data_IF_155062849420
#
_entry.id   IF_155062849420
#
_cell.length_a   1.000
_cell.length_b   1.000
_cell.length_c   1.000
_cell.angle_alpha   90.00
_cell.angle_beta   90.00
_cell.angle_gamma   90.00
#
_symmetry.space_group_name_H-M   'P 1'
#
loop_
_entity.id
_entity.type
_entity.pdbx_description
1 polymer ?
#
# COMPACT_ATOMS: atom_id res chain seq x y z
N UNK A 1 -40.73 10.92 12.53
CA UNK A 1 -41.28 10.38 11.56
C UNK A 1 -41.72 8.45 11.45
N UNK A 2 -42.93 8.22 11.09
CA UNK A 2 -43.52 6.61 11.19
C UNK A 2 -43.03 5.99 9.54
N UNK A 3 -42.12 5.02 9.26
CA UNK A 3 -42.16 4.67 7.67
C UNK A 3 -42.83 3.23 8.29
N UNK A 4 -43.74 3.43 6.64
CA UNK A 4 -44.39 1.72 6.54
C UNK A 4 -43.70 0.46 6.06
N UNK A 5 -43.93 -0.69 7.24
CA UNK A 5 -43.12 -1.77 7.21
C UNK A 5 -43.81 -2.87 6.60
N UNK A 6 -44.66 -2.53 5.91
CA UNK A 6 -45.63 -3.65 5.36
C UNK A 6 -46.23 -3.39 3.80
N UNK A 7 -46.38 -4.52 3.10
CA UNK A 7 -46.48 -4.26 1.83
C UNK A 7 -48.21 -5.13 1.09
N UNK A 8 -48.21 -5.15 -0.02
CA UNK A 8 -49.76 -6.35 -0.48
C UNK A 8 -48.83 -6.72 -1.79
N UNK A 9 -47.86 -6.61 -2.47
CA UNK A 9 -47.19 -7.18 -3.25
C UNK A 9 -45.89 -7.28 -3.47
N UNK A 10 -45.09 -8.52 -3.56
CA UNK A 10 -43.90 -8.76 -4.48
C UNK A 10 -43.72 -9.91 -3.54
N UNK A 11 -42.49 -10.24 -3.48
CA UNK A 11 -41.98 -11.93 -2.67
C UNK A 11 -41.98 -10.92 -0.91
N UNK A 12 -41.56 -11.91 -0.15
CA UNK A 12 -41.18 -11.23 1.41
C UNK A 12 -41.36 -11.89 2.39
N UNK A 13 -41.17 -12.11 3.44
CA UNK A 13 -41.95 -12.93 4.52
C UNK A 13 -43.08 -12.27 5.00
N UNK A 14 -44.10 -12.61 5.27
CA UNK A 14 -45.65 -12.31 5.90
C UNK A 14 -45.08 -12.12 7.15
N UNK A 15 -46.40 -10.75 7.92
CA UNK A 15 -46.72 -10.11 8.23
C UNK A 15 -47.19 -11.29 9.48
N UNK A 16 -46.59 -11.29 10.87
CA UNK A 16 -46.77 -12.76 11.86
C UNK A 16 -48.59 -12.78 12.22
N UNK A 17 -48.81 -11.21 12.90
CA UNK A 17 -49.90 -10.32 13.08
C UNK A 17 -51.09 -10.42 12.22
N UNK A 18 -50.76 -10.08 10.64
CA UNK A 18 -51.82 -10.86 9.93
C UNK A 18 -51.74 -11.89 8.70
N UNK A 19 -51.14 -12.67 9.81
CA UNK A 19 -50.78 -14.46 8.32
C UNK A 19 -52.49 -14.57 7.92
N UNK A 20 -52.23 -14.81 6.63
CA UNK A 20 -53.11 -15.08 5.64
C UNK A 20 -54.14 -13.85 4.98
N UNK A 21 -53.37 -12.54 5.56
CA UNK A 21 -54.02 -11.35 5.27
C UNK A 21 -53.65 -10.93 3.86
N UNK A 22 -52.46 -11.15 3.14
CA UNK A 22 -51.40 -11.14 2.42
C UNK A 22 -50.57 -9.46 2.93
N UNK A 23 -50.41 -9.01 3.56
CA UNK A 23 -49.59 -8.34 4.14
C UNK A 23 -48.11 -9.15 4.26
N UNK A 24 -47.07 -8.28 3.51
CA UNK A 24 -45.76 -8.72 3.25
C UNK A 24 -44.76 -7.94 4.05
N UNK A 25 -44.08 -8.35 4.97
CA UNK A 25 -42.43 -7.44 5.57
C UNK A 25 -42.29 -6.74 4.26
N UNK A 26 -41.49 -5.62 4.20
CA UNK A 26 -40.72 -4.92 2.76
C UNK A 26 -39.71 -5.10 3.29
N UNK A 27 -38.68 -4.93 2.00
CA UNK A 27 -37.61 -5.35 1.75
C UNK A 27 -36.22 -4.65 2.76
N UNK A 28 -37.00 -3.45 3.12
CA UNK A 28 -35.61 -2.67 4.21
C UNK A 28 -36.27 -2.54 5.54
N UNK A 29 -37.39 -3.43 5.53
CA UNK A 29 -37.79 -3.76 7.18
C UNK A 29 -37.12 -5.04 7.69
N UNK A 30 -36.87 -6.09 6.92
CA UNK A 30 -36.42 -7.56 6.96
C UNK A 30 -34.99 -8.02 7.03
N UNK A 31 -33.98 -6.49 6.12
CA UNK A 31 -33.04 -6.93 6.27
C UNK A 31 -32.27 -5.95 6.75
N UNK A 32 -32.44 -5.78 8.44
CA UNK A 32 -31.49 -4.99 9.38
C UNK A 32 -31.42 -6.09 10.55
N UNK A 33 -31.29 -7.18 10.48
CA UNK A 33 -30.48 -7.51 11.95
C UNK A 33 -30.24 -8.91 11.31
N UNK A 34 -30.38 -9.48 9.93
CA UNK A 34 -29.96 -10.55 9.45
C UNK A 34 -28.92 -11.64 9.53
N UNK A 35 -27.78 -10.36 9.83
CA UNK A 35 -26.56 -10.53 10.11
C UNK A 35 -26.39 -11.27 11.37
N UNK A 36 -26.85 -11.15 12.42
CA UNK A 36 -27.16 -12.06 13.85
C UNK A 36 -27.33 -13.87 13.12
N UNK A 37 -28.15 -13.82 11.75
CA UNK A 37 -28.30 -14.94 11.82
C UNK A 37 -27.26 -15.94 11.01
N UNK A 38 -26.13 -15.21 10.09
CA UNK A 38 -25.14 -15.54 9.93
C UNK A 38 -24.81 -16.33 11.05
N UNK A 39 -24.17 -15.71 11.94
CA UNK A 39 -23.47 -16.88 13.19
C UNK A 39 -24.36 -18.15 13.32
N UNK A 40 -25.61 -18.15 13.20
CA UNK A 40 -26.35 -19.49 13.46
C UNK A 40 -26.97 -20.50 12.04
N UNK A 41 -27.12 -19.93 11.14
CA UNK A 41 -27.48 -20.31 10.12
C UNK A 41 -26.70 -21.90 9.61
N UNK A 42 -25.30 -21.89 10.41
CA UNK A 42 -24.45 -22.89 9.86
C UNK A 42 -25.12 -24.33 10.83
N UNK A 43 -25.09 -23.85 12.31
CA UNK A 43 -25.44 -25.01 13.20
C UNK A 43 -27.00 -25.37 12.86
N UNK A 44 -28.12 -24.87 12.36
CA UNK A 44 -29.23 -24.91 12.02
C UNK A 44 -29.14 -26.52 10.92
N UNK A 45 -28.08 -26.28 10.06
CA UNK A 45 -28.45 -26.81 8.44
C UNK A 45 -27.62 -28.10 9.01
N UNK A 46 -26.28 -27.78 9.74
CA UNK A 46 -25.81 -29.37 9.99
C UNK A 46 -26.44 -30.20 11.35
N UNK A 47 -27.43 -29.74 11.63
CA UNK A 47 -28.15 -30.39 12.28
C UNK A 47 -29.82 -30.80 12.16
N UNK A 48 -29.54 -30.54 10.88
CA UNK A 48 -31.10 -30.66 10.61
C UNK A 48 -32.13 -30.01 11.08
N UNK A 49 -31.97 -28.84 11.72
CA UNK A 49 -33.43 -28.01 12.31
C UNK A 49 -34.69 -27.77 11.50
N UNK A 50 -35.62 -28.31 12.28
CA UNK A 50 -36.56 -28.13 11.33
C UNK A 50 -37.17 -26.37 11.37
N UNK A 51 -37.43 -25.86 10.25
CA UNK A 51 -38.24 -24.20 10.45
C UNK A 51 -39.27 -24.25 11.57
N UNK A 52 -39.82 -25.61 11.84
CA UNK A 52 -41.18 -25.51 12.82
C UNK A 52 -40.58 -25.71 14.25
N UNK A 53 -39.53 -25.69 14.31
CA UNK A 53 -38.48 -25.98 15.74
C UNK A 53 -38.01 -24.57 16.12
N UNK A 54 -37.93 -23.38 14.81
CA UNK A 54 -37.59 -22.23 15.13
C UNK A 54 -38.62 -21.02 15.86
N UNK A 55 -38.93 -21.18 17.42
CA UNK A 55 -39.93 -20.58 17.73
C UNK A 55 -39.08 -19.38 18.63
N UNK A 56 -40.01 -18.41 19.20
CA UNK A 56 -39.52 -17.17 19.54
C UNK A 56 -38.23 -17.35 20.57
N UNK A 57 -39.05 -18.20 21.66
CA UNK A 57 -37.88 -18.46 22.86
C UNK A 57 -36.23 -19.54 22.27
N UNK A 58 -36.32 -19.99 21.02
CA UNK A 58 -35.19 -20.19 20.65
C UNK A 58 -34.28 -18.95 20.41
N UNK A 59 -34.92 -17.70 19.89
CA UNK A 59 -34.05 -16.87 19.36
C UNK A 59 -33.84 -15.41 20.56
N UNK A 60 -34.64 -15.65 21.47
CA UNK A 60 -34.30 -14.88 22.59
C UNK A 60 -33.41 -16.11 23.77
N UNK A 61 -33.36 -17.21 23.65
CA UNK A 61 -32.40 -17.81 24.24
C UNK A 61 -30.63 -17.50 23.62
N UNK A 62 -31.07 -17.79 22.43
CA UNK A 62 -29.87 -17.83 21.79
C UNK A 62 -29.10 -16.18 21.07
N UNK A 63 -30.20 -15.35 21.44
CA UNK A 63 -29.63 -13.65 20.83
C UNK A 63 -29.49 -13.28 22.08
N UNK A 64 -30.44 -12.88 23.61
CA UNK A 64 -30.53 -12.49 24.30
C UNK A 64 -30.16 -12.80 25.76
N UNK A 65 -29.99 -14.47 25.95
CA UNK A 65 -29.67 -15.08 26.63
C UNK A 65 -31.05 -14.71 27.43
N UNK A 66 -32.10 -14.80 26.96
CA UNK A 66 -33.71 -14.90 27.79
C UNK A 66 -34.29 -16.55 28.08
N UNK A 67 -34.58 -16.69 29.19
CA UNK A 67 -35.59 -17.89 29.25
C UNK A 67 -34.38 -19.05 30.04
N UNK A 68 -34.72 -20.50 30.14
CA UNK A 68 -34.22 -21.48 30.49
C UNK A 68 -34.32 -22.70 29.49
N UNK A 69 -32.75 -22.99 29.73
CA UNK A 69 -32.12 -24.02 28.72
C UNK A 69 -33.15 -25.37 28.40
N UNK A 70 -33.39 -25.75 29.05
CA UNK A 70 -34.09 -27.29 29.11
C UNK A 70 -35.89 -26.41 28.83
N UNK A 71 -36.09 -25.83 29.17
CA UNK A 71 -37.29 -25.00 28.91
C UNK A 71 -37.53 -25.31 27.23
N UNK A 72 -36.70 -24.08 26.75
CA UNK A 72 -36.11 -23.93 25.25
C UNK A 72 -36.20 -25.17 24.47
N UNK A 73 -35.39 -26.02 25.30
CA UNK A 73 -34.79 -27.25 24.09
C UNK A 73 -36.24 -28.45 24.29
N UNK A 74 -36.90 -28.26 25.12
CA UNK A 74 -38.45 -29.06 25.49
C UNK A 74 -39.67 -28.38 24.13
N UNK A 75 -39.68 -27.02 24.44
CA UNK A 75 -40.16 -26.33 23.35
C UNK A 75 -40.12 -26.37 21.91
N UNK A 76 -38.52 -26.63 21.62
CA UNK A 76 -38.49 -26.60 20.22
C UNK A 76 -37.97 -27.82 20.08
N UNK A 77 -37.59 -29.17 20.61
CA UNK A 77 -37.43 -30.31 20.58
C UNK A 77 -35.82 -30.26 20.15
N UNK A 78 -35.17 -29.14 20.42
CA UNK A 78 -33.86 -28.91 19.95
C UNK A 78 -32.77 -29.51 20.96
N UNK A 79 -31.91 -30.67 21.28
CA UNK A 79 -31.65 -30.65 22.42
C UNK A 79 -30.45 -29.36 23.31
N UNK A 80 -30.26 -29.25 24.50
CA UNK A 80 -29.35 -28.25 25.07
C UNK A 80 -28.18 -28.06 24.35
N UNK A 81 -27.32 -29.28 23.78
CA UNK A 81 -25.82 -28.83 23.58
C UNK A 81 -26.36 -28.16 22.05
N UNK A 82 -26.93 -28.94 20.82
CA UNK A 82 -26.63 -27.76 19.84
C UNK A 82 -27.61 -26.51 20.50
N UNK A 83 -28.27 -26.15 21.26
CA UNK A 83 -28.83 -24.63 21.37
C UNK A 83 -27.69 -24.00 21.94
N UNK A 84 -26.90 -24.40 22.92
CA UNK A 84 -25.79 -23.76 23.73
C UNK A 84 -24.38 -23.81 22.52
N UNK A 85 -24.01 -24.40 21.51
CA UNK A 85 -23.33 -24.65 20.23
C UNK A 85 -23.77 -23.36 19.77
N UNK A 86 -25.25 -22.97 19.39
CA UNK A 86 -25.46 -22.06 18.00
C UNK A 86 -25.38 -20.95 19.19
N UNK A 87 -25.72 -20.24 20.73
CA UNK A 87 -25.62 -18.93 21.44
C UNK A 87 -24.11 -19.19 21.47
N UNK A 88 -23.38 -20.09 21.33
CA UNK A 88 -21.49 -19.73 21.74
C UNK A 88 -21.21 -19.43 19.98
N UNK A 89 -21.50 -19.83 19.36
CA UNK A 89 -21.30 -19.05 17.84
C UNK A 89 -21.51 -18.10 17.53
N UNK A 90 -22.91 -17.13 18.13
CA UNK A 90 -23.51 -16.17 18.13
C UNK A 90 -22.53 -14.78 18.92
N UNK A 91 -22.61 -15.38 20.34
CA UNK A 91 -21.79 -14.67 21.03
C UNK A 91 -19.69 -14.43 20.41
N UNK A 92 -19.22 -15.18 20.11
CA UNK A 92 -18.08 -15.62 19.60
C UNK A 92 -18.17 -14.38 18.14
N UNK A 93 -18.93 -14.26 17.29
CA UNK A 93 -18.92 -13.87 15.98
C UNK A 93 -19.70 -12.40 15.72
N UNK A 94 -20.41 -12.08 17.15
CA UNK A 94 -21.18 -10.58 17.08
C UNK A 94 -20.21 -9.76 18.35
N UNK A 95 -20.54 -8.63 18.22
CA UNK A 95 -20.91 -7.76 16.90
C UNK A 95 -20.42 -7.76 15.69
N UNK A 96 -20.66 -7.66 14.68
CA UNK A 96 -20.21 -7.79 13.04
C UNK A 96 -19.35 -6.20 13.04
N UNK A 97 -17.87 -6.64 13.37
CA UNK A 97 -17.49 -5.78 13.17
C UNK A 97 -17.43 -4.72 12.14
N UNK A 98 -17.28 -5.00 11.22
CA UNK A 98 -17.40 -3.65 10.06
C UNK A 98 -18.37 -4.32 8.62
N UNK A 99 -19.47 -3.33 8.62
CA UNK A 99 -20.20 -3.41 7.82
C UNK A 99 -20.28 -2.47 6.50
N UNK A 100 -19.64 -3.16 5.52
CA UNK A 100 -19.65 -2.47 3.88
C UNK A 100 -21.13 -2.38 3.28
N UNK A 101 -21.09 -1.30 3.11
CA UNK A 101 -22.51 -0.24 2.49
C UNK A 101 -22.06 0.70 0.91
N UNK A 102 -22.81 1.06 0.62
CA UNK A 102 -22.86 2.33 -0.26
C UNK A 102 -23.62 3.37 0.59
N UNK A 103 -23.29 4.90 0.17
CA UNK A 103 -23.71 5.91 0.91
C UNK A 103 -24.93 6.53 1.17
N UNK A 104 -25.51 6.11 0.08
CA UNK A 104 -27.17 5.90 -0.61
C UNK A 104 -27.95 5.27 0.79
N UNK A 105 -27.53 4.11 1.68
CA UNK A 105 -28.08 3.47 2.50
C UNK A 105 -28.29 4.10 3.78
N UNK A 106 -27.77 5.46 3.58
CA UNK A 106 -27.39 5.89 5.22
C UNK A 106 -28.74 6.48 5.80
N UNK A 107 -29.60 6.92 4.84
CA UNK A 107 -30.94 7.51 5.30
C UNK A 107 -32.14 6.60 5.42
N UNK A 108 -31.48 5.37 5.03
CA UNK A 108 -32.59 4.32 4.83
C UNK A 108 -32.28 3.22 5.50
N UNK A 109 -31.70 1.66 4.79
CA UNK A 109 -31.15 0.52 5.53
C UNK A 109 -30.07 0.68 6.83
N UNK A 110 -29.14 1.55 6.78
CA UNK A 110 -28.53 2.01 7.91
C UNK A 110 -28.86 2.02 9.10
N UNK A 111 -29.41 3.07 8.91
CA UNK A 111 -30.21 3.87 10.18
C UNK A 111 -30.94 2.91 10.68
N UNK A 112 -31.78 2.14 9.86
CA UNK A 112 -32.84 1.29 10.29
C UNK A 112 -32.23 -0.24 11.02
N UNK A 113 -30.56 -0.49 10.24
CA UNK A 113 -29.98 -1.57 11.16
C UNK A 113 -29.51 -0.82 12.63
N UNK A 114 -29.41 0.09 12.80
CA UNK A 114 -28.97 1.01 14.07
C UNK A 114 -30.24 1.23 15.09
N UNK A 115 -31.09 1.39 14.60
CA UNK A 115 -32.40 1.38 15.36
C UNK A 115 -32.87 -0.07 16.06
N UNK A 116 -32.59 -1.14 14.95
CA UNK A 116 -33.07 -2.13 15.01
C UNK A 116 -31.85 -3.08 15.98
N UNK A 117 -30.95 -2.78 16.00
CA UNK A 117 -29.53 -3.02 17.11
C UNK A 117 -29.50 -2.65 18.29
N UNK A 118 -30.31 -1.00 18.43
CA UNK A 118 -30.56 -0.47 19.68
C UNK A 118 -31.74 -1.11 20.37
N UNK A 119 -32.90 -2.00 19.16
CA UNK A 119 -34.00 -1.61 20.16
C UNK A 119 -34.22 -3.07 20.60
N UNK A 120 -33.22 -3.96 19.68
CA UNK A 120 -33.41 -5.89 19.68
C UNK A 120 -32.12 -6.13 21.34
N UNK A 121 -30.98 -5.53 20.69
CA UNK A 121 -30.19 -6.28 21.42
C UNK A 121 -29.35 -5.45 22.59
N UNK A 122 -27.99 -6.01 23.68
CA UNK A 122 -27.51 -5.42 24.50
C UNK A 122 -26.27 -4.80 23.25
N UNK A 123 -26.14 -3.33 24.35
CA UNK A 123 -24.98 -2.49 23.74
C UNK A 123 -23.86 -3.00 22.99
N UNK A 124 -23.02 -4.08 23.94
CA UNK A 124 -22.23 -5.17 23.80
C UNK A 124 -22.40 -5.93 21.88
N UNK A 125 -23.62 -6.26 21.24
CA UNK A 125 -23.87 -6.32 20.17
C UNK A 125 -24.18 -5.27 18.78
N UNK A 126 -24.17 -4.00 19.52
CA UNK A 126 -24.21 -3.28 18.33
C UNK A 126 -23.30 -3.27 17.67
N UNK A 127 -23.43 -2.50 16.36
CA UNK A 127 -22.68 -2.61 14.93
C UNK A 127 -21.78 -0.93 15.32
N UNK A 128 -20.13 -1.77 15.54
CA UNK A 128 -19.28 -0.65 16.27
C UNK A 128 -18.99 0.22 14.74
N UNK A 129 -18.85 -0.37 13.56
CA UNK A 129 -18.79 0.27 12.22
C UNK A 129 -18.98 0.00 11.32
N UNK A 130 -19.23 1.59 10.31
CA UNK A 130 -19.75 1.33 8.76
C UNK A 130 -18.52 1.68 8.07
N UNK A 131 -18.19 0.93 7.12
CA UNK A 131 -17.45 1.39 5.84
C UNK A 131 -18.75 1.69 4.30
N UNK A 132 -18.21 3.08 4.51
CA UNK A 132 -19.16 3.72 2.79
C UNK A 132 -18.58 3.33 2.03
N UNK A 133 -18.96 2.99 0.95
CA UNK A 133 -18.47 3.37 -0.63
C UNK A 133 -19.35 4.51 -1.58
N UNK A 134 -18.89 5.20 -2.75
CA UNK A 134 -19.69 5.51 -3.62
C UNK A 134 -19.58 4.79 -4.20
N UNK A 135 -20.48 5.43 -5.32
CA UNK A 135 -20.81 4.71 -7.14
C UNK A 135 -19.93 4.08 -7.84
N UNK A 136 -20.00 3.21 -8.62
CA UNK A 136 -19.43 2.45 -9.80
C UNK A 136 -19.62 3.32 -11.05
N UNK A 137 -19.04 4.13 -11.71
CA UNK A 137 -19.16 4.72 -12.90
C UNK A 137 -18.81 3.99 -14.12
N UNK A 138 -19.48 4.46 -15.13
CA UNK A 138 -18.68 3.97 -16.49
C UNK A 138 -19.42 5.00 -17.53
N UNK A 139 -18.67 5.51 -18.76
CA UNK A 139 -18.07 6.37 -18.91
C UNK A 139 -19.33 7.82 -18.78
N UNK A 140 -19.05 8.00 -18.02
CA UNK A 140 -18.94 9.26 -17.15
C UNK A 140 -20.52 9.41 -16.49
N UNK A 141 -20.97 8.13 -16.44
CA UNK A 141 -22.69 8.18 -15.97
C UNK A 141 -22.58 6.66 -15.02
N UNK A 142 -22.97 6.62 -13.35
CA UNK A 142 -23.63 5.28 -12.86
C UNK A 142 -23.88 4.57 -13.83
N UNK A 143 -23.52 3.09 -13.30
CA UNK A 143 -23.84 2.03 -14.10
C UNK A 143 -25.34 1.77 -13.79
N UNK A 144 -26.04 1.31 -14.57
CA UNK A 144 -27.70 1.13 -14.49
C UNK A 144 -27.94 0.43 -15.51
N UNK A 145 -29.04 -0.75 -15.11
CA UNK A 145 -29.35 -2.39 -16.06
C UNK A 145 -29.99 -1.70 -17.36
N UNK A 146 -30.53 -0.16 -17.38
CA UNK A 146 -31.46 0.27 -18.23
C UNK A 146 -30.48 1.05 -19.34
N UNK A 147 -29.35 0.97 -19.08
CA UNK A 147 -27.79 1.71 -20.30
C UNK A 147 -27.19 0.55 -20.46
N UNK A 148 -26.25 0.85 -21.31
CA UNK A 148 -25.31 0.04 -22.11
C UNK A 148 -24.25 -0.20 -21.56
N UNK A 149 -23.78 0.61 -20.09
CA UNK A 149 -22.27 0.91 -19.59
C UNK A 149 -22.48 -0.05 -18.14
N UNK A 150 -23.41 -1.20 -17.92
CA UNK A 150 -23.02 -2.18 -17.03
C UNK A 150 -22.66 -3.27 -17.67
N UNK A 151 -21.35 -3.79 -16.63
CA UNK A 151 -20.80 -4.73 -16.95
C UNK A 151 -21.38 -5.69 -16.02
N UNK A 152 -21.21 -6.92 -16.08
CA UNK A 152 -22.06 -7.95 -15.28
C UNK A 152 -21.48 -8.93 -14.48
N UNK A 153 -20.90 -9.17 -12.96
CA UNK A 153 -20.02 -9.74 -12.35
C UNK A 153 -19.46 -11.75 -13.54
N UNK A 154 -21.00 -11.41 -13.48
CA UNK A 154 -20.98 -13.42 -14.62
C UNK A 154 -19.99 -13.13 -15.39
N UNK A 155 -20.22 -11.70 -16.45
CA UNK A 155 -19.19 -12.00 -17.58
C UNK A 155 -18.28 -11.58 -17.36
N UNK A 156 -17.18 -11.13 -16.16
CA UNK A 156 -16.06 -10.59 -15.85
C UNK A 156 -14.93 -11.56 -16.36
N UNK A 157 -15.41 -12.64 -15.58
CA UNK A 157 -14.20 -14.04 -16.17
C UNK A 157 -14.24 -14.27 -17.48
N UNK A 158 -15.17 -13.61 -18.08
CA UNK A 158 -15.07 -14.47 -19.83
C UNK A 158 -14.59 -12.82 -20.52
N UNK A 159 -14.71 -11.70 -19.50
CA UNK A 159 -14.38 -10.45 -20.81
C UNK A 159 -12.97 -9.53 -20.13
N UNK A 160 -12.68 -10.44 -18.75
CA UNK A 160 -11.53 -10.12 -18.17
C UNK A 160 -10.97 -11.36 -17.13
N UNK A 161 -9.90 -10.90 -16.34
CA UNK A 161 -9.73 -11.92 -15.36
C UNK A 161 -10.18 -11.52 -14.07
N UNK A 162 -10.55 -12.53 -13.02
CA UNK A 162 -10.82 -11.87 -11.64
C UNK A 162 -9.98 -11.00 -11.15
N UNK A 163 -9.02 -11.73 -10.88
CA UNK A 163 -7.43 -11.11 -10.71
C UNK A 163 -7.49 -9.65 -11.13
N UNK A 164 -7.19 -9.64 -12.26
CA UNK A 164 -7.26 -8.39 -13.13
C UNK A 164 -8.24 -7.08 -12.57
N UNK A 165 -10.04 -7.52 -12.40
CA UNK A 165 -10.62 -6.98 -12.04
C UNK A 165 -10.52 -6.54 -10.45
N UNK A 166 -10.24 -7.25 -9.66
CA UNK A 166 -9.90 -6.88 -8.78
C UNK A 166 -8.67 -6.07 -8.42
N UNK A 167 -7.93 -6.29 -8.78
CA UNK A 167 -6.56 -5.33 -9.41
C UNK A 167 -7.33 -3.83 -9.08
N UNK A 168 -7.44 -3.92 -10.69
CA UNK A 168 -7.78 -2.66 -11.37
C UNK A 168 -8.53 -1.51 -9.98
N UNK A 169 -9.83 -2.52 -9.67
CA UNK A 169 -10.91 -1.55 -8.87
C UNK A 169 -10.17 -1.24 -7.52
N UNK A 170 -9.12 -2.23 -7.33
CA UNK A 170 -8.55 -1.86 -5.27
C UNK A 170 -7.53 -0.56 -6.35
N UNK A 171 -7.12 -0.51 -6.70
CA UNK A 171 -5.97 -0.15 -7.07
C UNK A 171 -6.40 1.82 -7.95
N UNK A 172 -7.74 2.02 -8.08
CA UNK A 172 -8.78 3.19 -8.19
C UNK A 172 -9.52 3.30 -7.02
N UNK A 173 -9.95 2.68 -6.02
CA UNK A 173 -10.83 2.59 -4.76
C UNK A 173 -10.28 3.57 -3.81
N UNK A 174 -10.73 4.82 -3.08
CA UNK A 174 -10.72 5.23 -1.97
C UNK A 174 -12.12 5.08 -1.99
N UNK A 175 -12.36 4.83 -0.55
CA UNK A 175 -13.77 4.74 0.07
C UNK A 175 -14.88 6.51 -0.07
N UNK A 176 -14.34 7.03 0.05
CA UNK A 176 -15.44 8.45 -0.30
C UNK A 176 -14.96 9.00 -1.91
N UNK A 177 -14.49 8.13 -3.24
CA UNK A 177 -14.22 8.58 -4.52
C UNK A 177 -15.51 8.00 -4.89
N UNK A 178 -16.24 8.58 -6.21
CA UNK A 178 -16.96 7.91 -7.16
C UNK A 178 -15.72 7.40 -7.60
N UNK A 179 -16.07 6.48 -8.68
CA UNK A 179 -15.08 5.31 -9.21
C UNK A 179 -15.21 5.17 -10.86
N UNK A 180 -14.79 6.11 -11.73
CA UNK A 180 -14.98 5.77 -12.77
C UNK A 180 -13.94 4.28 -13.55
N UNK A 181 -15.08 3.26 -13.89
CA UNK A 181 -14.48 2.48 -14.82
C UNK A 181 -13.93 2.81 -15.89
N UNK A 182 -12.75 2.67 -16.38
CA UNK A 182 -11.98 3.51 -17.48
C UNK A 182 -11.65 1.98 -18.64
N UNK A 183 -12.02 1.55 -19.41
CA UNK A 183 -11.32 0.35 -20.26
C UNK A 183 -9.84 0.60 -20.43
N UNK A 184 -9.58 2.30 -20.87
CA UNK A 184 -7.92 2.39 -20.90
C UNK A 184 -6.89 1.88 -19.82
N UNK A 185 -7.58 1.98 -18.84
CA UNK A 185 -6.87 1.91 -17.08
C UNK A 185 -6.93 0.30 -17.20
N UNK A 186 -8.15 -0.33 -17.30
CA UNK A 186 -7.56 -1.68 -17.19
C UNK A 186 -6.63 -2.62 -18.18
N UNK A 187 -6.40 -1.65 -19.44
CA UNK A 187 -5.26 -2.29 -20.54
C UNK A 187 -4.01 -2.25 -19.56
N UNK A 188 -4.14 -0.86 -18.72
CA UNK A 188 -2.52 -0.71 -18.17
C UNK A 188 -2.32 -1.59 -17.14
N UNK A 189 -3.59 -1.87 -16.09
CA UNK A 189 -3.21 -2.99 -15.05
C UNK A 189 -2.78 -4.18 -15.52
N UNK A 190 -3.61 -4.98 -17.17
CA UNK A 190 -3.20 -5.73 -17.24
C UNK A 190 -2.07 -5.95 -18.03
N UNK A 191 -1.36 -4.99 -18.47
CA UNK A 191 -0.10 -4.81 -18.89
C UNK A 191 1.30 -5.13 -18.32
N UNK A 192 1.33 -4.50 -16.51
CA UNK A 192 1.40 -4.66 -15.89
C UNK A 192 1.21 -5.46 -14.52
N UNK A 193 0.21 -6.39 -15.01
CA UNK A 193 0.01 -7.74 -14.07
C UNK A 193 0.97 -8.70 -14.88
N UNK A 194 0.65 -8.64 -16.56
CA UNK A 194 1.60 -9.70 -17.48
C UNK A 194 2.86 -9.49 -17.09
N UNK A 195 3.38 -8.31 -16.96
CA UNK A 195 5.22 -8.18 -16.32
C UNK A 195 5.37 -8.70 -15.37
N UNK A 196 4.69 -8.44 -14.41
CA UNK A 196 4.64 -9.24 -12.91
C UNK A 196 4.70 -10.57 -13.52
N UNK A 197 3.58 -11.13 -13.28
CA UNK A 197 3.57 -12.43 -13.94
C UNK A 197 5.22 -13.17 -14.30
N UNK A 198 5.53 -12.21 -15.62
CA UNK A 198 6.87 -12.84 -16.48
C UNK A 198 7.89 -12.62 -15.68
N UNK A 199 8.11 -11.72 -14.44
CA UNK A 199 9.15 -11.48 -13.85
C UNK A 199 9.10 -12.78 -12.77
N UNK A 200 7.33 -12.92 -12.55
CA UNK A 200 7.65 -14.16 -11.24
C UNK A 200 8.21 -15.69 -11.81
N UNK A 201 7.44 -15.76 -13.45
CA UNK A 201 8.14 -17.28 -13.90
C UNK A 201 9.49 -17.08 -13.86
N UNK A 202 10.10 -15.73 -14.18
CA UNK A 202 11.45 -15.92 -14.30
C UNK A 202 12.23 -16.34 -12.99
N UNK A 203 11.74 -16.41 -12.01
CA UNK A 203 12.40 -16.65 -10.63
C UNK A 203 12.01 -18.01 -10.43
N UNK A 204 11.10 -19.12 -10.66
CA UNK A 204 9.97 -20.09 -10.27
C UNK A 204 11.40 -21.09 -9.90
N UNK A 205 12.32 -21.65 -10.80
CA UNK A 205 13.66 -22.78 -10.81
C UNK A 205 14.40 -22.23 -9.73
N UNK A 206 14.77 -20.68 -9.65
CA UNK A 206 15.77 -20.27 -8.80
C UNK A 206 15.69 -20.65 -7.53
N UNK A 207 16.86 -21.02 -6.62
CA UNK A 207 16.76 -22.01 -5.40
C UNK A 207 16.92 -21.00 -4.25
N UNK A 208 16.33 -21.42 -3.75
CA UNK A 208 16.12 -20.16 -2.00
C UNK A 208 17.84 -19.83 -1.20
N UNK A 209 18.16 -21.22 -0.67
CA UNK A 209 19.59 -20.92 -0.38
C UNK A 209 20.70 -20.87 -0.92
N UNK A 210 20.91 -19.74 -2.16
CA UNK A 210 21.85 -19.29 -2.30
C UNK A 210 22.64 -18.22 -1.26
N UNK A 211 23.58 -18.81 -0.79
CA UNK A 211 24.21 -17.51 -0.15
C UNK A 211 25.19 -16.92 -1.28
N UNK A 212 24.53 -15.29 -1.64
CA UNK A 212 25.09 -14.52 -2.36
C UNK A 212 25.35 -12.76 -1.71
N UNK A 213 26.15 -12.87 -1.34
CA UNK A 213 26.70 -11.17 -1.10
C UNK A 213 26.55 -10.17 -2.32
N UNK A 214 24.73 -9.19 -1.63
CA UNK A 214 23.85 -8.84 -2.74
C UNK A 214 25.11 -7.47 -3.11
N UNK A 215 25.31 -6.97 -3.96
CA UNK A 215 25.88 -5.53 -4.68
C UNK A 215 25.01 -5.15 -3.91
N UNK A 216 25.78 -3.53 -4.31
CA UNK A 216 25.30 -1.80 -3.93
C UNK A 216 23.72 -1.72 -4.71
N UNK A 217 23.42 -2.13 -5.58
CA UNK A 217 22.06 -1.68 -6.14
C UNK A 217 21.30 -2.96 -6.24
N UNK A 218 21.37 -3.88 -5.91
CA UNK A 218 20.37 -5.08 -5.36
C UNK A 218 20.14 -5.02 -3.91
N UNK A 219 21.05 -4.26 -2.99
CA UNK A 219 20.59 -4.09 -1.35
C UNK A 219 20.02 -3.09 -1.94
N UNK A 220 19.99 -2.04 -1.69
CA UNK A 220 19.34 -0.47 -2.36
C UNK A 220 17.72 -0.88 -2.89
N UNK A 221 17.37 -2.08 -3.79
CA UNK A 221 16.44 -2.53 -4.26
C UNK A 221 15.92 -3.00 -3.23
N UNK A 222 16.23 -4.07 -2.55
CA UNK A 222 15.88 -4.52 -1.46
C UNK A 222 15.01 -3.85 -0.46
N UNK A 223 15.70 -2.86 0.19
CA UNK A 223 15.35 -1.57 0.86
C UNK A 223 14.05 -0.96 0.44
N UNK A 224 14.16 -0.38 -0.89
CA UNK A 224 13.55 0.43 -1.68
C UNK A 224 12.03 -0.46 -1.36
N UNK A 225 12.05 -1.95 -1.51
CA UNK A 225 10.66 -3.04 -1.51
C UNK A 225 10.22 -2.75 -0.11
N UNK A 226 11.31 -3.26 0.29
CA UNK A 226 10.77 -3.80 1.99
C UNK A 226 9.84 -1.92 2.43
N UNK A 227 10.65 -1.04 2.33
CA UNK A 227 9.77 0.49 2.32
C UNK A 227 8.76 0.35 1.97
N UNK A 228 8.40 0.17 0.55
CA UNK A 228 7.16 0.08 0.03
C UNK A 228 5.85 -0.91 0.26
N UNK A 229 6.33 -1.81 0.76
CA UNK A 229 5.74 -3.17 1.47
C UNK A 229 5.15 -2.50 2.92
N UNK A 230 6.51 -2.31 3.58
CA UNK A 230 5.37 -1.82 4.95
C UNK A 230 4.76 -0.51 4.94
N UNK A 231 4.62 0.68 3.71
CA UNK A 231 3.76 1.61 3.69
C UNK A 231 2.55 0.89 3.54
N UNK A 232 2.39 -0.19 2.58
CA UNK A 232 1.40 -0.64 1.93
C UNK A 232 0.87 -1.51 3.57
N UNK A 233 1.18 -1.74 3.97
CA UNK A 233 1.12 -2.88 5.44
C UNK A 233 0.15 -1.80 6.12
N UNK A 234 0.87 -0.68 6.45
CA UNK A 234 0.25 0.28 7.12
C UNK A 234 -1.37 1.16 6.47
N UNK A 235 -1.49 1.02 5.32
CA UNK A 235 -2.27 1.27 4.17
C UNK A 235 -3.76 0.53 4.00
N UNK A 236 -3.24 -0.57 3.98
CA UNK A 236 -3.76 -1.52 3.82
C UNK A 236 -4.95 -1.64 5.81
N UNK A 237 -4.46 -1.79 6.72
CA UNK A 237 -4.86 -1.40 8.23
C UNK A 237 -5.79 -0.17 8.05
N UNK A 238 -5.69 0.76 7.37
CA UNK A 238 -6.42 2.11 7.81
C UNK A 238 -7.36 1.69 6.58
N UNK A 239 -7.39 0.98 5.70
CA UNK A 239 -9.01 0.33 4.83
C UNK A 239 -8.61 1.50 3.52
N UNK A 240 -7.10 2.16 3.84
CA UNK A 240 -6.84 2.17 2.01
C UNK A 240 -6.24 1.60 0.87
N UNK A 241 -7.37 0.30 0.11
CA UNK A 241 -7.17 -0.17 -0.98
C UNK A 241 -5.98 0.16 -1.68
N UNK A 242 -6.43 1.49 -2.42
CA UNK A 242 -5.78 2.36 -3.41
C UNK A 242 -4.00 2.39 -3.10
N UNK A 243 -4.23 2.97 -1.90
CA UNK A 243 -2.55 3.33 -1.79
C UNK A 243 -1.61 1.92 -1.26
N UNK A 244 -2.31 1.12 -0.89
CA UNK A 244 -1.92 -0.45 -0.69
C UNK A 244 -1.04 -1.00 -1.96
N UNK A 245 -1.93 -0.70 -3.11
CA UNK A 245 -1.51 -1.41 -4.51
C UNK A 245 -0.99 -0.74 -4.86
N UNK A 246 -1.22 0.33 -5.21
CA UNK A 246 0.13 1.86 -5.45
C UNK A 246 1.46 1.55 -5.01
N UNK A 247 1.75 1.41 -3.53
CA UNK A 247 2.78 1.32 -2.55
C UNK A 247 3.36 -0.56 -2.90
N UNK A 248 2.16 -1.58 -2.55
CA UNK A 248 2.80 -2.71 -2.26
C UNK A 248 2.87 -3.64 -4.01
N UNK A 249 2.58 -3.00 -4.81
CA UNK A 249 2.45 -3.63 -6.58
C UNK A 249 3.09 -2.36 -7.37
N UNK A 250 2.55 -1.50 -7.62
CA UNK A 250 2.97 -1.03 -8.76
C UNK A 250 4.34 -0.20 -8.90
N UNK A 251 4.54 0.33 -7.69
CA UNK A 251 5.70 1.32 -6.89
C UNK A 251 7.12 -0.40 -7.23
N UNK A 252 6.38 -1.09 -6.41
CA UNK A 252 7.62 -2.56 -6.88
C UNK A 252 7.54 -2.48 -8.20
N UNK A 253 6.41 -2.92 -8.95
CA UNK A 253 7.47 -3.30 -10.34
C UNK A 253 7.78 -2.07 -11.18
N UNK A 254 7.69 -0.95 -10.95
CA UNK A 254 8.49 0.17 -11.34
C UNK A 254 9.81 0.29 -11.02
N UNK A 255 10.00 -0.32 -9.46
CA UNK A 255 11.63 -0.07 -9.35
C UNK A 255 12.39 -1.50 -9.97
N UNK A 256 12.03 -2.32 -10.10
CA UNK A 256 12.36 -3.90 -10.72
C UNK A 256 12.46 -3.14 -11.97
N UNK A 257 11.51 -2.27 -12.76
CA UNK A 257 11.94 -2.15 -14.25
C UNK A 257 13.19 -1.42 -14.27
N UNK A 258 13.61 -0.63 -13.32
CA UNK A 258 14.62 0.10 -13.18
C UNK A 258 15.77 -0.54 -12.66
N UNK A 259 16.05 -1.59 -12.05
CA UNK A 259 16.98 -2.62 -11.14
C UNK A 259 17.30 -3.05 -12.92
N UNK A 260 16.80 -3.71 -13.64
CA UNK A 260 17.35 -4.11 -14.73
C UNK A 260 17.91 -3.67 -15.79
N UNK A 261 17.78 -2.08 -15.62
CA UNK A 261 18.25 -1.13 -16.18
C UNK A 261 19.42 -1.03 -15.63
N UNK A 262 19.56 -1.12 -14.22
CA UNK A 262 20.84 -0.37 -13.31
C UNK A 262 21.85 -2.24 -13.21
N UNK A 263 21.30 -3.12 -13.64
CA UNK A 263 21.87 -4.55 -12.93
C UNK A 263 22.69 -4.71 -14.20
N UNK A 264 22.68 -4.37 -15.49
CA UNK A 264 23.30 -4.92 -16.41
C UNK A 264 24.45 -5.92 -16.62
N UNK A 265 25.43 -5.39 -16.03
CA UNK A 265 26.43 -5.63 -15.93
C UNK A 265 26.36 -6.63 -14.14
N UNK A 266 25.71 -7.07 -13.37
CA UNK A 266 25.67 -8.17 -12.26
C UNK A 266 25.53 -9.10 -12.83
N UNK A 267 26.33 -10.26 -12.24
CA UNK A 267 26.17 -11.60 -12.29
C UNK A 267 24.63 -12.01 -12.31
N UNK A 268 24.20 -12.85 -13.70
CA UNK A 268 22.84 -13.52 -13.60
C UNK A 268 22.12 -13.93 -12.54
N UNK A 269 23.37 -15.12 -11.44
CA UNK A 269 22.73 -15.53 -9.78
C UNK A 269 22.63 -14.73 -9.49
N UNK A 270 22.81 -13.52 -8.93
CA UNK A 270 22.62 -12.46 -8.18
C UNK A 270 21.11 -11.57 -8.31
N UNK A 271 21.51 -11.46 -9.73
CA UNK A 271 20.35 -10.65 -10.46
C UNK A 271 18.60 -11.76 -10.07
N UNK A 272 19.23 -12.68 -10.44
CA UNK A 272 17.99 -14.02 -10.07
C UNK A 272 17.57 -14.32 -8.02
N UNK A 273 18.12 -14.49 -7.35
CA UNK A 273 17.99 -14.40 -6.66
C UNK A 273 17.95 -13.15 -6.30
N UNK A 274 18.13 -12.41 -6.43
CA UNK A 274 16.94 -10.51 -5.48
C UNK A 274 16.10 -10.40 -5.87
N UNK A 275 15.44 -11.16 -7.56
CA UNK A 275 14.35 -11.19 -8.07
C UNK A 275 13.45 -11.93 -7.58
N UNK A 276 14.07 -13.14 -7.11
CA UNK A 276 13.19 -13.99 -6.37
C UNK A 276 12.93 -13.82 -5.15
N UNK A 277 13.47 -13.09 -4.01
CA UNK A 277 13.18 -12.48 -2.92
C UNK A 277 12.12 -11.61 -2.79
N UNK A 278 12.57 -10.08 -4.14
CA UNK A 278 11.05 -8.80 -4.06
C UNK A 278 9.88 -10.17 -4.76
N UNK A 279 9.98 -11.07 -5.66
CA UNK A 279 8.49 -11.48 -5.67
C UNK A 279 7.64 -12.09 -4.92
N UNK A 280 8.61 -13.40 -3.84
CA UNK A 280 8.35 -14.01 -3.06
C UNK A 280 7.33 -12.73 -1.77
N UNK A 281 8.10 -11.68 -1.30
CA UNK A 281 7.30 -10.50 -0.63
C UNK A 281 6.70 -9.96 -1.83
N UNK A 282 6.80 -9.58 -2.79
CA UNK A 282 4.97 -8.83 -3.35
C UNK A 282 4.18 -9.99 -3.49
N UNK A 283 4.19 -11.33 -3.59
CA UNK A 283 3.14 -12.22 -3.72
C UNK A 283 2.47 -12.81 -2.15
N UNK A 284 2.98 -12.50 -0.97
CA UNK A 284 2.70 -12.24 0.14
C UNK A 284 1.41 -11.08 0.30
N UNK A 285 2.23 -10.18 0.08
CA UNK A 285 1.48 -8.83 0.02
C UNK A 285 0.27 -8.53 -0.68
N UNK A 286 0.39 -9.04 -1.90
CA UNK A 286 -0.64 -8.29 -2.66
C UNK A 286 -1.94 -9.58 -2.76
N UNK A 287 -2.02 -10.81 -2.21
CA UNK A 287 -2.78 -12.14 -1.72
C UNK A 287 -3.82 -11.53 -1.67
N UNK A 288 -3.99 -10.66 -0.72
CA UNK A 288 -6.04 -10.05 -0.32
C UNK A 288 -6.71 -9.94 -2.17
N UNK A 289 -5.67 -8.93 -3.15
CA UNK A 289 -6.26 -8.86 -4.07
C UNK A 289 -5.97 -8.91 -5.16
N UNK A 290 -5.29 -10.00 -5.44
CA UNK A 290 -4.98 -10.80 -6.85
C UNK A 290 -5.05 -12.65 -6.49
N UNK A 291 -5.78 -13.02 -5.50
CA UNK A 291 -5.59 -14.34 -4.59
C UNK A 291 -4.96 -15.49 -5.48
N UNK A 292 -5.62 -15.63 -6.60
CA UNK A 292 -5.57 -16.47 -7.25
C UNK A 292 -4.42 -16.72 -8.64
N UNK A 293 -3.83 -15.77 -8.72
CA UNK A 293 -2.36 -15.26 -9.19
C UNK A 293 -1.32 -16.29 -8.34
N UNK A 294 -1.70 -15.32 -6.81
CA UNK A 294 -0.25 -14.90 -5.86
C UNK A 294 -0.36 -16.79 -5.31
N UNK A 295 -1.77 -17.10 -5.59
CA UNK A 295 -2.04 -19.19 -4.99
C UNK A 295 -0.75 -19.91 -5.82
N UNK A 296 -1.28 -19.56 -7.36
CA UNK A 296 -0.28 -20.44 -8.48
C UNK A 296 1.02 -19.75 -8.29
N UNK A 297 1.65 -18.65 -8.39
CA UNK A 297 2.75 -18.32 -8.08
C UNK A 297 3.57 -19.07 -6.87
N UNK A 298 2.46 -19.10 -5.75
CA UNK A 298 3.42 -19.64 -4.21
C UNK A 298 3.62 -20.80 -4.45
N UNK A 299 2.95 -21.60 -5.21
CA UNK A 299 2.88 -23.41 -5.06
C UNK A 299 3.99 -23.49 -6.87
N UNK A 300 4.24 -22.87 -7.86
CA UNK A 300 5.09 -22.70 -8.68
C UNK A 300 6.50 -22.55 -7.72
N UNK A 301 6.54 -21.60 -7.22
CA UNK A 301 7.73 -21.54 -6.19
C UNK A 301 8.03 -22.44 -5.26
N UNK A 302 7.33 -23.13 -5.00
CA UNK A 302 7.51 -25.15 -4.14
C UNK A 302 6.92 -24.71 -3.27
N UNK A 303 6.28 -23.53 -2.61
CA UNK A 303 5.62 -23.59 -1.52
C UNK A 303 4.10 -24.88 -1.64
N UNK A 304 4.13 -25.16 0.06
CA UNK A 304 3.13 -26.43 0.22
C UNK A 304 1.96 -25.83 0.77
N UNK A 305 2.05 -24.78 1.49
CA UNK A 305 0.59 -24.17 2.32
C UNK A 305 -0.20 -22.81 1.39
N UNK A 306 -1.24 -22.75 1.96
CA UNK A 306 -1.99 -22.09 1.01
C UNK A 306 -1.24 -20.57 1.27
N UNK A 307 -1.65 -19.65 0.13
CA UNK A 307 -1.11 -18.63 0.54
C UNK A 307 -2.16 -17.62 1.74
N UNK A 308 -3.45 -17.96 0.98
CA UNK A 308 -4.60 -17.42 1.57
C UNK A 308 -4.50 -17.55 3.67
N UNK A 309 -3.29 -18.58 3.96
CA UNK A 309 -3.51 -19.34 5.44
C UNK A 309 -1.76 -18.26 5.83
N UNK A 310 -1.74 -17.76 5.17
CA UNK A 310 -0.14 -17.21 5.90
C UNK A 310 -0.70 -15.72 6.25
N UNK A 311 0.09 -15.37 7.62
CA UNK A 311 -0.11 -14.69 8.06
C UNK A 311 1.11 -13.33 7.70
N UNK A 312 0.46 -12.14 7.68
CA UNK A 312 1.06 -10.68 6.90
C UNK A 312 2.67 -10.57 7.84
N UNK A 313 3.66 -10.47 6.83
CA UNK A 313 4.64 -10.18 7.27
C UNK A 313 4.82 -9.10 8.22
N UNK A 314 5.05 -9.24 9.30
CA UNK A 314 5.72 -7.53 10.18
C UNK A 314 7.65 -7.20 9.31
N UNK A 315 7.63 -6.09 8.55
CA UNK A 315 8.79 -5.78 7.86
C UNK A 315 9.16 -4.64 9.21
N UNK A 316 10.29 -5.18 9.34
CA UNK A 316 11.07 -3.86 10.11
C UNK A 316 12.01 -3.05 8.85
N UNK A 317 12.36 -2.16 9.28
CA UNK A 317 13.13 -0.71 8.06
C UNK A 317 14.30 -0.84 9.41
N UNK A 318 15.31 -1.35 9.22
CA UNK A 318 16.78 -0.50 9.71
C UNK A 318 17.51 0.53 9.25
N UNK A 319 18.42 1.04 10.13
CA UNK A 319 19.66 2.22 9.76
C UNK A 319 20.09 1.94 8.16
N UNK A 320 20.46 0.77 7.74
CA UNK A 320 20.59 0.25 6.76
C UNK A 320 20.19 1.05 5.65
N UNK A 321 18.58 0.20 5.83
CA UNK A 321 17.43 0.61 4.73
C UNK A 321 17.24 2.03 4.64
N UNK A 322 17.59 2.67 5.84
CA UNK A 322 17.37 4.12 5.75
C UNK A 322 18.44 5.02 5.31
N UNK A 323 19.48 4.40 5.41
CA UNK A 323 20.73 5.02 4.30
C UNK A 323 20.66 4.50 3.06
N UNK A 324 20.44 2.98 2.45
CA UNK A 324 20.01 3.18 1.40
C UNK A 324 19.17 3.53 0.57
N UNK A 325 17.47 3.97 0.79
CA UNK A 325 16.72 4.78 0.36
C UNK A 325 17.35 6.57 0.16
N UNK A 326 18.11 6.96 1.03
CA UNK A 326 18.41 8.11 1.00
C UNK A 326 20.02 8.40 -0.28
N UNK A 327 20.19 7.19 -0.23
CA UNK A 327 21.01 7.06 -1.27
C UNK A 327 20.58 6.77 -2.85
N UNK A 328 19.84 6.18 -3.13
CA UNK A 328 18.42 5.71 -4.04
C UNK A 328 18.34 7.13 -4.76
N UNK A 329 17.36 7.89 -3.89
CA UNK A 329 16.97 8.83 -3.76
C UNK A 329 18.15 10.15 -4.69
N UNK A 330 18.91 10.20 -3.71
CA UNK A 330 20.81 10.94 -4.51
C UNK A 330 21.59 10.17 -5.69
N UNK A 331 21.16 9.00 -5.84
CA UNK A 331 21.89 8.50 -7.07
C UNK A 331 20.78 9.13 -8.41
N UNK A 332 19.05 8.45 -8.63
CA UNK A 332 18.10 9.31 -9.13
C UNK A 332 18.64 10.36 -9.80
N UNK A 333 19.03 11.53 -8.57
CA UNK A 333 18.91 12.87 -8.76
C UNK A 333 19.79 13.00 -9.77
N UNK A 334 21.11 12.86 -9.35
CA UNK A 334 22.60 12.79 -9.67
C UNK A 334 22.22 12.50 -11.14
N UNK A 335 21.74 10.92 -11.60
CA UNK A 335 21.52 10.71 -12.93
C UNK A 335 21.12 11.41 -13.97
N UNK A 336 19.84 12.21 -13.23
CA UNK A 336 19.49 13.16 -13.90
C UNK A 336 20.02 14.32 -14.37
N UNK A 337 20.77 14.81 -13.49
CA UNK A 337 21.28 15.70 -13.48
C UNK A 337 22.35 15.84 -15.05
N UNK A 338 23.14 14.34 -14.28
CA UNK A 338 24.09 14.21 -15.95
C UNK A 338 23.52 14.34 -17.00
N UNK A 339 22.12 13.61 -17.07
CA UNK A 339 21.45 13.44 -17.92
C UNK A 339 21.04 14.89 -19.11
N UNK A 340 20.91 15.82 -18.11
CA UNK A 340 20.11 17.05 -18.78
C UNK A 340 21.51 17.85 -19.16
N UNK A 341 22.79 17.74 -18.49
CA UNK A 341 24.07 18.42 -19.13
C UNK A 341 24.07 17.63 -20.07
N UNK A 342 24.60 16.40 -20.51
CA UNK A 342 24.72 15.85 -21.40
C UNK A 342 23.63 16.13 -22.93
N UNK A 343 22.67 16.40 -22.57
CA UNK A 343 21.48 16.93 -23.21
C UNK A 343 22.07 18.50 -24.19
N UNK A 344 22.59 19.34 -23.09
CA UNK A 344 22.72 20.82 -23.44
C UNK A 344 24.15 20.71 -24.16
N UNK A 345 25.32 20.01 -23.80
CA UNK A 345 26.82 20.19 -24.33
C UNK A 345 26.65 19.95 -25.64
N UNK A 346 25.67 19.05 -25.98
CA UNK A 346 25.64 18.30 -27.20
C UNK A 346 27.14 17.24 -27.61
N UNK A 347 27.90 17.18 -27.17
CA UNK A 347 29.18 16.35 -26.82
C UNK A 347 29.28 15.34 -26.63
N UNK A 348 29.74 14.37 -26.25
CA UNK A 348 29.64 12.93 -25.54
C UNK A 348 31.03 13.38 -25.12
N UNK A 349 30.93 13.17 -23.65
CA UNK A 349 31.77 13.15 -22.34
C UNK A 349 32.88 12.16 -22.98
N UNK A 350 34.05 12.38 -22.28
CA UNK A 350 35.19 11.52 -22.70
C UNK A 350 35.40 10.87 -20.70
N UNK A 351 35.02 12.11 -19.76
CA UNK A 351 35.46 12.01 -18.68
C UNK A 351 33.69 12.96 -17.39
N UNK A 352 33.66 12.36 -17.02
CA UNK A 352 32.39 13.22 -15.67
C UNK A 352 33.25 13.32 -14.22
N UNK A 353 33.93 14.35 -14.03
CA UNK A 353 34.18 14.93 -12.58
C UNK A 353 32.66 14.97 -11.79
N UNK A 354 32.79 14.21 -10.52
CA UNK A 354 31.49 14.48 -9.62
C UNK A 354 32.41 14.95 -8.31
N UNK A 355 32.15 16.26 -8.01
CA UNK A 355 32.54 16.90 -6.75
C UNK A 355 31.40 16.77 -5.87
N UNK A 356 32.08 15.92 -5.00
CA UNK A 356 31.02 16.06 -3.57
C UNK A 356 31.66 17.03 -3.11
N UNK A 357 30.27 17.52 -2.08
CA UNK A 357 30.91 18.34 -0.84
C UNK A 357 31.62 18.27 0.30
N UNK A 358 32.40 19.41 0.61
CA UNK A 358 33.11 19.36 1.74
C UNK A 358 32.17 18.97 3.39
N UNK A 359 32.52 18.41 4.16
CA UNK A 359 31.98 17.86 5.20
C UNK A 359 31.33 18.80 6.42
N UNK A 360 32.56 19.96 6.40
CA UNK A 360 31.59 21.20 7.05
C UNK A 360 30.15 22.02 6.37
N UNK A 361 29.74 21.44 5.19
CA UNK A 361 28.50 21.90 3.99
C UNK A 361 28.00 21.18 4.87
N UNK A 362 28.18 20.06 5.41
CA UNK A 362 26.85 18.96 5.88
C UNK A 362 26.65 19.65 7.55
N UNK A 363 27.65 19.79 8.21
CA UNK A 363 27.78 20.78 9.55
C UNK A 363 26.79 22.10 9.80
N UNK A 364 27.07 22.75 8.36
CA UNK A 364 26.13 23.44 8.19
C UNK A 364 24.79 23.65 8.07
N UNK A 365 24.47 22.46 7.13
CA UNK A 365 22.95 22.02 6.64
C UNK A 365 22.31 21.28 7.94
N UNK A 366 22.72 20.77 9.08
CA UNK A 366 22.17 20.01 10.20
C UNK A 366 21.84 21.46 10.58
N UNK A 367 23.00 21.80 11.11
CA UNK A 367 22.74 23.71 12.01
C UNK A 367 21.57 23.76 11.50
N UNK A 368 21.31 24.78 9.78
CA UNK A 368 20.24 25.06 9.77
C UNK A 368 18.55 24.59 9.44
N UNK A 369 18.76 23.05 9.61
CA UNK A 369 17.82 22.49 9.75
C UNK A 369 16.98 22.37 11.38
N UNK A 370 18.06 22.47 12.07
CA UNK A 370 17.85 22.00 13.39
C UNK A 370 17.22 23.84 13.80
N UNK A 371 17.75 24.72 13.54
CA UNK A 371 17.03 26.26 13.81
C UNK A 371 16.01 26.76 13.02
N UNK A 372 15.82 25.72 11.88
CA UNK A 372 14.45 26.08 11.05
C UNK A 372 13.81 25.20 11.41
N UNK A 373 13.37 24.48 12.29
CA UNK A 373 12.64 23.28 12.21
C UNK A 373 11.19 23.87 12.60
N UNK A 374 10.34 24.60 11.17
CA UNK A 374 8.76 24.39 10.37
C UNK A 374 8.90 26.11 10.65
N UNK A 375 10.10 26.60 10.77
CA UNK A 375 10.25 28.00 10.65
C UNK A 375 10.50 28.42 9.20
N UNK A 376 9.99 30.15 9.10
CA UNK A 376 11.13 30.44 7.72
C UNK A 376 12.73 30.76 8.27
N UNK A 377 13.52 30.10 6.78
CA UNK A 377 15.10 30.54 6.75
C UNK A 377 15.10 31.68 6.81
N UNK A 378 16.35 32.24 7.61
CA UNK A 378 16.86 33.82 7.94
C UNK A 378 18.21 33.53 7.64
N UNK A 379 19.03 34.20 6.95
CA UNK A 379 20.16 34.48 6.67
C UNK A 379 21.21 34.63 7.77
N UNK A 380 20.53 35.99 8.43
CA UNK A 380 21.16 36.25 9.76
C UNK A 380 21.18 35.49 10.67
N UNK A 381 20.44 34.44 11.07
CA UNK A 381 20.10 33.30 12.06
C UNK A 381 21.05 32.19 12.24
N UNK A 382 21.51 32.06 10.63
CA UNK A 382 22.26 30.89 10.07
C UNK A 382 23.84 31.73 10.55
N UNK A 383 23.75 32.63 10.03
CA UNK A 383 25.31 33.68 10.19
C UNK A 383 26.21 33.82 11.43
N UNK A 384 24.72 33.71 12.45
CA UNK A 384 24.73 34.13 13.94
C UNK A 384 25.58 32.65 14.39
N UNK A 385 24.80 31.83 14.11
CA UNK A 385 25.31 30.53 14.84
C UNK A 385 26.16 29.98 14.29
N UNK A 386 26.24 30.00 13.12
CA UNK A 386 27.67 29.43 12.27
C UNK A 386 28.59 29.96 12.98
N UNK A 387 28.77 31.27 13.19
CA UNK A 387 30.13 31.84 14.55
C UNK A 387 30.58 31.25 15.38
N UNK A 388 29.51 30.93 15.77
CA UNK A 388 29.32 30.32 17.04
C UNK A 388 29.81 28.93 17.24
N UNK A 389 29.76 28.76 16.25
CA UNK A 389 30.42 26.78 16.11
C UNK A 389 31.68 26.78 15.88
N UNK A 390 32.57 25.99 16.37
CA UNK A 390 33.68 25.60 16.32
C UNK A 390 34.32 25.02 15.08
N UNK A 391 33.33 24.40 14.43
CA UNK A 391 33.12 23.77 13.26
C UNK A 391 33.47 24.48 11.98
N UNK A 392 32.26 25.79 12.22
CA UNK A 392 31.97 26.58 11.14
C UNK A 392 32.70 27.54 10.70
N UNK A 393 33.11 28.19 11.90
CA UNK A 393 33.72 30.15 12.25
C UNK A 393 34.53 30.18 10.68
N UNK A 394 35.71 29.15 10.54
CA UNK A 394 36.84 29.23 9.85
C UNK A 394 35.88 29.26 8.47
N UNK A 395 34.66 29.39 7.85
CA UNK A 395 34.02 29.32 6.56
C UNK A 395 32.68 30.34 6.26
N UNK A 396 33.18 31.79 7.22
CA UNK A 396 32.11 32.69 6.81
C UNK A 396 31.68 32.88 5.51
N UNK A 397 32.64 33.51 5.08
CA UNK A 397 32.95 34.12 3.81
C UNK A 397 32.20 33.06 2.92
N UNK A 398 32.50 31.64 2.94
CA UNK A 398 31.59 30.56 1.81
C UNK A 398 29.87 30.24 2.31
N UNK A 399 29.79 30.41 3.59
CA UNK A 399 28.74 30.07 4.32
C UNK A 399 27.57 31.16 3.90
N UNK A 400 27.87 32.41 3.59
CA UNK A 400 27.54 33.38 3.10
C UNK A 400 26.48 32.92 1.36
N UNK A 401 27.53 32.58 0.58
CA UNK A 401 26.94 31.95 -0.37
C UNK A 401 25.84 30.34 -0.05
N UNK A 402 26.40 29.86 0.40
CA UNK A 402 25.22 28.64 0.58
C UNK A 402 24.23 28.96 1.02
N UNK A 403 24.01 29.90 2.34
CA UNK A 403 22.87 30.03 2.79
C UNK A 403 22.44 30.78 2.07
N UNK A 404 22.59 31.10 0.89
CA UNK A 404 21.98 31.72 0.07
C UNK A 404 20.95 31.06 -1.01
N UNK A 405 21.75 29.97 -1.40
CA UNK A 405 21.19 29.06 -1.93
C UNK A 405 20.30 28.23 -1.23
N UNK A 406 20.54 27.90 -0.41
CA UNK A 406 19.36 27.15 0.83
C UNK A 406 17.88 27.88 1.18
N UNK A 407 18.05 29.29 0.73
CA UNK A 407 16.94 29.59 0.74
C UNK A 407 16.08 29.57 -0.67
N UNK A 408 16.27 29.49 -2.01
CA UNK A 408 15.75 29.16 -3.37
C UNK A 408 15.57 27.42 -3.11
N UNK A 409 15.84 26.53 -2.52
CA UNK A 409 15.64 25.42 -2.34
C UNK A 409 14.92 24.93 -0.76
N UNK A 410 13.73 25.05 -0.60
CA UNK A 410 12.86 25.06 1.09
C UNK A 410 12.92 22.96 1.24
N UNK A 411 13.19 22.26 0.27
CA UNK A 411 13.56 20.94 0.65
C UNK A 411 14.34 20.12 1.46
N UNK A 412 15.77 20.99 0.87
CA UNK A 412 16.60 20.67 1.75
C UNK A 412 16.59 20.33 3.42
N UNK A 413 15.85 20.96 4.12
CA UNK A 413 15.22 21.16 5.70
C UNK A 413 14.38 19.51 5.98
N UNK A 414 13.49 19.14 4.90
CA UNK A 414 13.25 18.21 5.03
C UNK A 414 13.32 16.54 4.68
N UNK A 415 14.55 16.69 4.52
CA UNK A 415 15.59 15.58 4.34
C UNK A 415 16.79 15.26 4.98
N UNK A 416 17.42 14.14 5.55
CA UNK A 416 18.75 14.10 5.91
C UNK A 416 19.57 13.89 5.15
N UNK A 417 20.74 14.80 5.28
CA UNK A 417 21.37 14.78 4.37
C UNK A 417 22.65 14.31 4.65
N UNK A 418 22.93 13.06 3.63
CA UNK A 418 23.99 12.07 2.96
C UNK A 418 25.23 12.44 3.71
N UNK A 419 25.93 11.73 4.52
CA UNK A 419 27.68 12.42 4.55
C UNK A 419 28.45 12.50 3.15
N UNK A 420 29.28 12.89 3.09
CA UNK A 420 30.37 12.78 1.64
C UNK A 420 30.67 11.79 1.26
N UNK A 421 31.15 10.98 2.55
CA UNK A 421 31.47 9.52 2.11
C UNK A 421 30.68 8.29 1.91
N UNK A 422 29.18 8.53 2.46
CA UNK A 422 28.01 8.11 2.24
C UNK A 422 27.43 8.44 0.17
N UNK A 423 27.79 9.69 0.11
CA UNK A 423 27.64 9.96 -1.07
C UNK A 423 28.45 9.69 -2.25
N UNK A 424 29.68 9.08 -1.42
CA UNK A 424 31.04 8.43 -2.70
C UNK A 424 30.59 7.24 -2.55
N UNK A 425 30.15 6.74 -1.58
CA UNK A 425 29.88 4.92 -1.71
C UNK A 425 28.89 4.76 -2.37
N UNK A 426 28.11 5.34 -2.23
CA UNK A 426 27.06 5.70 -3.78
C UNK A 426 27.13 5.76 -5.10
N UNK A 427 28.08 6.39 -5.55
CA UNK A 427 28.51 7.03 -6.72
C UNK A 427 29.45 5.78 -7.51
N UNK A 428 30.29 5.04 -5.87
CA UNK A 428 31.39 3.75 -6.27
C UNK A 428 30.24 2.50 -7.03
N UNK A 429 29.13 2.50 -6.07
CA UNK A 429 28.06 1.37 -6.25
C UNK A 429 27.19 1.69 -7.08
N UNK A 430 27.64 2.63 -7.89
CA UNK A 430 26.75 2.67 -9.64
C UNK A 430 27.93 3.37 -10.74
N UNK A 431 29.01 2.82 -10.65
CA UNK A 431 29.86 3.78 -11.54
C UNK A 431 29.93 3.04 -12.35
N UNK A 432 30.05 1.65 -12.63
CA UNK A 432 29.75 1.06 -13.67
C UNK A 432 28.74 1.21 -14.80
N UNK A 433 27.41 0.93 -14.05
CA UNK A 433 26.21 1.97 -14.80
C UNK A 433 26.26 2.78 -15.26
N UNK A 434 26.78 4.13 -14.35
CA UNK A 434 26.80 5.37 -14.91
C UNK A 434 27.97 5.77 -15.87
N UNK A 435 28.68 4.84 -16.23
CA UNK A 435 30.66 4.52 -17.22
C UNK A 435 29.35 4.15 -18.38
N UNK A 436 28.75 2.89 -18.39
CA UNK A 436 28.08 2.45 -19.68
C UNK A 436 27.23 3.34 -20.31
N UNK A 437 26.80 3.63 -19.23
CA UNK A 437 25.11 5.13 -19.42
C UNK A 437 25.32 5.79 -20.15
N UNK A 438 26.23 6.79 -20.45
CA UNK A 438 27.34 7.56 -20.82
C UNK A 438 28.35 7.38 -21.87
N UNK A 439 28.48 6.01 -22.44
CA UNK A 439 29.51 5.89 -23.79
C UNK A 439 30.51 5.57 -23.11
N UNK A 440 30.72 4.50 -22.04
CA UNK A 440 31.87 3.78 -21.18
C UNK A 440 33.12 5.31 -20.87
N UNK A 441 32.09 6.70 -20.41
CA UNK A 441 32.89 7.55 -19.91
C UNK A 441 33.55 6.88 -18.12
N UNK A 442 34.76 7.73 -18.94
CA UNK A 442 35.51 7.75 -17.47
C UNK A 442 35.14 8.57 -15.68
N UNK A 443 34.93 7.94 -14.67
CA UNK A 443 34.20 8.50 -14.11
C UNK A 443 34.92 9.38 -12.99
N UNK A 444 34.89 10.06 -12.33
CA UNK A 444 36.23 10.44 -11.54
C UNK A 444 35.43 11.34 -9.89
N UNK A 445 35.63 10.39 -8.81
CA UNK A 445 35.13 11.22 -7.71
C UNK A 445 35.82 11.83 -6.99
N UNK A 446 35.43 12.73 -6.49
CA UNK A 446 36.43 14.07 -5.24
C UNK A 446 35.57 14.56 -4.51
N UNK A 447 35.99 14.33 -3.09
CA UNK A 447 35.31 15.30 -1.84
C UNK A 447 36.20 16.69 -2.20
N UNK A 448 35.53 17.48 -1.97
CA UNK A 448 35.76 19.38 -2.62
C UNK A 448 36.73 19.32 -1.21
N UNK A 449 36.83 18.64 0.02
CA UNK A 449 38.31 18.95 1.31
C UNK A 449 39.26 18.22 1.03
N UNK A 450 39.16 17.31 -0.35
CA UNK A 450 40.49 16.44 -0.37
C UNK A 450 41.82 17.29 -0.80
N UNK A 451 43.04 16.95 -0.28
CA UNK A 451 43.95 17.45 -0.50
C UNK A 451 44.67 17.72 -2.11
N UNK A 452 44.12 16.46 -2.70
CA UNK A 452 44.43 16.58 -4.31
C UNK A 452 43.42 16.86 -5.20
N UNK A 453 42.41 17.75 -5.41
CA UNK A 453 41.32 17.71 -5.97
C UNK A 453 42.18 18.63 -7.44
N UNK A 454 41.27 17.78 -8.61
CA UNK A 454 41.82 18.27 -10.22
C UNK A 454 40.11 18.86 -10.66
N UNK A 455 40.29 20.48 -9.98
CA UNK A 455 38.66 21.24 -10.49
C UNK A 455 39.58 22.87 -11.34
N UNK A 456 39.67 22.07 -12.69
CA UNK A 456 40.36 23.88 -13.45
C UNK A 456 39.85 24.77 -13.61
N UNK A 457 37.82 24.54 -13.16
CA UNK A 457 36.72 25.07 -13.53
C UNK A 457 36.32 26.01 -11.98
N UNK A 458 36.85 25.43 -10.76
CA UNK A 458 36.58 26.17 -9.70
C UNK A 458 35.19 25.43 -9.37
N UNK A 459 34.92 24.31 -10.05
CA UNK A 459 33.36 23.93 -9.48
C UNK A 459 32.91 22.96 -7.99
N UNK A 460 33.96 22.76 -7.71
CA UNK A 460 33.98 21.76 -6.49
C UNK A 460 33.26 22.45 -5.02
N UNK A 461 33.51 24.11 -4.99
CA UNK A 461 33.01 24.59 -4.41
C UNK A 461 31.75 24.42 -4.37
N UNK A 462 31.29 24.66 -5.15
CA UNK A 462 29.76 24.79 -5.42
C UNK A 462 29.01 23.39 -5.11
N UNK A 463 29.82 22.36 -4.73
CA UNK A 463 29.19 21.20 -4.91
C UNK A 463 28.23 21.65 -3.01
N UNK A 464 27.16 21.01 -3.13
CA UNK A 464 26.59 20.68 -1.88
C UNK A 464 25.54 19.72 -1.41
N UNK A 465 25.53 19.31 -0.56
CA UNK A 465 24.88 17.92 0.38
C UNK A 465 23.70 17.61 -0.83
N UNK A 466 23.90 15.89 -0.91
CA UNK A 466 22.71 15.87 -1.73
C UNK A 466 23.01 16.32 -3.43
N UNK A 467 23.63 17.22 -3.90
CA UNK A 467 23.78 17.80 -5.02
C UNK A 467 24.75 17.95 -5.73
N UNK A 468 26.19 17.42 -5.67
CA UNK A 468 26.95 17.25 -6.55
C UNK A 468 27.33 18.48 -7.19
N UNK A 469 28.68 18.57 -7.88
CA UNK A 469 28.89 19.99 -8.58
C UNK A 469 29.29 18.47 -9.84
N UNK A 470 29.32 19.06 -11.21
CA UNK A 470 29.70 18.92 -12.48
C UNK A 470 30.53 18.75 -13.19
N UNK A 471 31.31 18.49 -13.74
CA UNK A 471 32.50 18.52 -14.90
C UNK A 471 32.13 17.56 -16.10
N UNK A 472 32.34 18.02 -17.26
CA UNK A 472 32.05 16.80 -18.16
C UNK A 472 32.98 17.56 -19.40
N UNK A 473 33.80 16.71 -19.27
CA UNK A 473 35.03 16.92 -21.00
C UNK A 473 34.95 16.03 -21.68
#
# INVERSE_FOLDING_TARGET
DKRPCVRRRGLGTEFPFTKGEGWIIESLSDSVIYMSFYTIVRQMRQNNIEPSQLKPEFFDYVFLNEGDIREVSKITSISEDIIEKTKAEFEYWYPNDLRHTAIQHISNHLSFAIFHHAAIFPEKYWLPAFSLNDTLNRFGEAMSKSKPNVIQIAEVSGKFSVDLTRLHLASNATPETILEWKDTEVKFAQQRLKKFWEYALSVVDVDRDVNIEYSFPSKVLLSSVKTNLKKALEEIEKFNARDYILDGYYANIRILDEYQKLAVNLPEEEKMAVLREVIEMIVVIIAPVIPHICEELNERMGNKDYISLKRMPKIKIDKEDTLYALQAKFMTNLLEDINQIVKLVKTKPNKIYIYINAEWKNDLYDLATDLFKDEAVQIGRIMSSAKENSKLNKYMKEIANDAKQMLKDPTIFRIKMLAPEDQKKAIQGYEEYISKRFNNTEIIIQIADDKEIHDPQSKANKARPMKPALLLE
#
